data_IF_132329046386
#
_entry.id   IF_132329046386
#
_cell.length_a   1.000
_cell.length_b   1.000
_cell.length_c   1.000
_cell.angle_alpha   90.00
_cell.angle_beta   90.00
_cell.angle_gamma   90.00
#
_symmetry.space_group_name_H-M   'P 1'
#
loop_
_entity.id
_entity.type
_entity.pdbx_description
1 polymer ?
#
# COMPACT_ATOMS: atom_id res chain seq x y z
N UNK A 1 -12.98 -10.07 -2.75
CA UNK A 1 -13.87 -8.88 -2.87
C UNK A 1 -14.54 -8.47 -3.62
N UNK A 2 -16.06 -8.04 -3.05
CA UNK A 2 -16.68 -8.18 -4.29
C UNK A 2 -17.13 -6.30 -4.34
N UNK A 3 -17.76 -6.15 -5.72
CA UNK A 3 -18.00 -4.84 -6.27
C UNK A 3 -18.97 -4.27 -4.75
N UNK A 4 -18.87 -2.98 -4.22
CA UNK A 4 -19.15 -2.10 -3.34
C UNK A 4 -18.94 -2.54 -2.16
N UNK A 5 -17.81 -3.78 -1.94
CA UNK A 5 -16.99 -3.85 -0.78
C UNK A 5 -16.45 -2.89 -0.60
N UNK A 6 -16.59 -1.91 1.25
CA UNK A 6 -15.77 -0.85 1.59
C UNK A 6 -15.29 -1.27 2.88
N UNK A 7 -13.83 -0.10 3.11
CA UNK A 7 -13.20 -0.35 3.96
C UNK A 7 -12.39 0.62 4.17
N UNK A 8 -12.24 0.62 5.80
CA UNK A 8 -11.36 2.06 6.29
C UNK A 8 -9.89 1.40 6.97
N UNK A 9 -9.32 1.94 6.61
CA UNK A 9 -8.04 1.50 6.99
C UNK A 9 -7.47 3.59 7.90
N UNK A 10 -7.22 3.18 9.31
CA UNK A 10 -6.62 4.51 9.92
C UNK A 10 -5.20 4.54 10.69
N UNK A 11 -4.76 5.42 9.66
CA UNK A 11 -3.33 6.13 10.00
C UNK A 11 -2.98 6.75 11.24
N UNK A 12 -1.92 6.08 12.28
CA UNK A 12 -1.47 6.57 13.26
C UNK A 12 0.29 6.58 13.24
N UNK A 13 0.51 8.11 13.80
CA UNK A 13 1.89 8.51 13.72
C UNK A 13 2.35 7.44 15.52
N UNK A 14 3.84 7.85 15.65
CA UNK A 14 4.48 6.99 16.59
C UNK A 14 3.84 6.99 18.08
N UNK A 15 2.81 8.27 18.20
CA UNK A 15 2.27 8.45 19.61
C UNK A 15 0.90 8.13 19.64
N UNK A 16 0.96 7.41 18.51
CA UNK A 16 -0.71 6.30 18.46
C UNK A 16 -2.23 7.57 18.39
N UNK A 17 -1.25 8.78 18.04
CA UNK A 17 -2.46 10.04 17.45
C UNK A 17 -2.70 9.48 16.01
N UNK A 18 -4.39 9.97 15.37
CA UNK A 18 -4.66 9.76 14.45
C UNK A 18 -4.01 10.69 13.55
N UNK A 19 -3.66 10.21 12.21
CA UNK A 19 -2.44 11.48 11.10
C UNK A 19 -3.14 11.21 10.11
N UNK A 20 -4.00 10.01 9.61
CA UNK A 20 -4.97 10.04 8.52
C UNK A 20 -5.82 9.16 8.82
N UNK A 21 -7.08 9.13 7.73
CA UNK A 21 -8.01 8.03 7.89
C UNK A 21 -8.37 8.02 6.23
N UNK A 22 -8.14 6.57 5.45
CA UNK A 22 -8.29 6.30 4.10
C UNK A 22 -9.65 5.26 4.14
N UNK A 23 -10.16 5.57 2.95
CA UNK A 23 -12.08 4.70 3.12
C UNK A 23 -11.70 4.58 1.30
N UNK A 24 -12.07 3.24 1.42
CA UNK A 24 -11.61 2.21 0.57
C UNK A 24 -12.89 1.64 -0.08
N UNK A 25 -13.01 2.02 -1.72
CA UNK A 25 -14.44 1.36 -2.36
C UNK A 25 -13.66 0.73 -3.32
N UNK A 26 -14.62 -0.73 -3.36
CA UNK A 26 -14.52 -1.82 -4.61
C UNK A 26 -15.14 -1.08 -5.54
N UNK A 27 -14.38 -0.88 -6.74
CA UNK A 27 -15.85 -0.18 -7.73
C UNK A 27 -16.14 -1.25 -8.67
N UNK A 28 -15.10 -2.01 -9.05
CA UNK A 28 -15.35 -2.79 -10.03
C UNK A 28 -14.56 -3.97 -9.66
N UNK A 29 -15.04 -5.10 -10.11
CA UNK A 29 -14.71 -6.37 -10.35
C UNK A 29 -14.63 -7.39 -11.43
N UNK A 30 -13.65 -8.04 -12.10
CA UNK A 30 -14.23 -8.32 -13.49
C UNK A 30 -13.19 -10.28 -12.93
N UNK A 31 -13.08 -10.72 -14.02
CA UNK A 31 -12.55 -12.12 -13.60
C UNK A 31 -11.42 -12.52 -13.04
N UNK A 32 -9.94 -11.33 -13.58
CA UNK A 32 -8.74 -11.06 -13.36
C UNK A 32 -8.58 -9.97 -12.49
N UNK A 33 -9.42 -8.93 -12.37
CA UNK A 33 -8.88 -7.70 -12.21
C UNK A 33 -9.72 -7.05 -10.86
N UNK A 34 -9.71 -6.05 -10.15
CA UNK A 34 -10.54 -5.09 -9.29
C UNK A 34 -10.06 -3.88 -10.09
N UNK A 35 -11.03 -2.88 -9.50
CA UNK A 35 -10.99 -1.31 -9.42
C UNK A 35 -10.91 -0.35 -8.21
N UNK A 36 -9.98 -0.43 -7.44
CA UNK A 36 -10.09 0.26 -5.98
C UNK A 36 -10.13 1.93 -5.81
N UNK A 37 -11.35 2.11 -5.05
CA UNK A 37 -11.46 3.88 -5.34
C UNK A 37 -10.92 3.91 -3.29
N UNK A 38 -10.27 5.07 -3.55
CA UNK A 38 -9.96 5.79 -2.00
C UNK A 38 -10.00 6.89 -2.33
N UNK A 39 -10.06 7.44 -0.71
CA UNK A 39 -10.31 8.71 -0.40
C UNK A 39 -9.20 9.26 1.08
N UNK A 40 -8.43 10.01 1.03
CA UNK A 40 -7.64 10.27 1.86
C UNK A 40 -7.67 11.51 2.97
N UNK A 41 -8.10 11.41 4.22
CA UNK A 41 -8.41 12.33 5.25
C UNK A 41 -7.62 12.58 5.82
N UNK A 42 -7.21 14.03 6.56
CA UNK A 42 -6.65 14.33 7.43
C UNK A 42 -7.60 13.74 9.10
N UNK A 43 -6.97 14.35 9.87
CA UNK A 43 -7.04 13.98 11.68
C UNK A 43 -8.64 14.64 11.78
N UNK A 44 -9.08 15.77 10.71
CA UNK A 44 -10.27 16.75 10.72
C UNK A 44 -11.23 16.50 10.18
N UNK A 45 -11.03 14.88 9.53
CA UNK A 45 -11.93 14.72 8.24
C UNK A 45 -11.83 15.84 7.14
N UNK A 46 -10.72 16.83 6.95
CA UNK A 46 -10.44 17.19 5.23
C UNK A 46 -9.77 16.16 4.24
N UNK A 47 -10.66 16.31 3.33
CA UNK A 47 -10.04 15.63 2.34
C UNK A 47 -8.84 16.16 1.65
N UNK A 48 -7.61 14.69 1.91
CA UNK A 48 -6.13 15.66 1.37
C UNK A 48 -5.94 15.11 -0.34
N UNK A 49 -7.23 14.07 -0.41
CA UNK A 49 -6.51 13.75 -1.85
C UNK A 49 -7.64 11.97 -2.16
N UNK A 50 -8.02 11.74 -3.43
CA UNK A 50 -8.43 10.45 -3.74
C UNK A 50 -8.09 9.96 -5.53
N UNK A 51 -7.49 9.09 -5.68
CA UNK A 51 -7.52 7.93 -6.26
C UNK A 51 -7.68 6.63 -6.53
N UNK A 52 -7.84 5.84 -7.70
CA UNK A 52 -7.99 4.59 -7.86
C UNK A 52 -6.72 4.18 -8.85
N UNK A 53 -6.75 2.93 -8.49
CA UNK A 53 -5.96 2.05 -8.52
C UNK A 53 -6.48 0.31 -8.66
N UNK A 54 -5.42 -0.29 -9.91
CA UNK A 54 -5.73 -1.91 -10.61
C UNK A 54 -5.18 -2.82 -9.53
N UNK A 55 -5.98 -3.64 -9.08
CA UNK A 55 -5.42 -5.13 -8.68
C UNK A 55 -5.94 -5.97 -9.40
N UNK A 56 -4.72 -6.96 -10.24
CA UNK A 56 -4.76 -7.79 -10.90
C UNK A 56 -4.89 -9.26 -10.60
N UNK A 57 -5.57 -10.40 -10.40
CA UNK A 57 -5.21 -11.37 -9.67
C UNK A 57 -5.30 -12.75 -10.71
N UNK A 58 -4.00 -13.30 -10.82
CA UNK A 58 -3.74 -14.32 -11.78
C UNK A 58 -3.63 -15.13 -10.83
N UNK A 59 -3.23 -16.40 -11.62
CA UNK A 59 -2.91 -17.86 -10.64
C UNK A 59 -1.52 -17.90 -10.31
N UNK A 60 -0.80 -16.70 -10.35
CA UNK A 60 0.23 -16.85 -9.56
C UNK A 60 0.14 -16.09 -8.60
N UNK A 61 -0.85 -15.03 -8.35
CA UNK A 61 -1.37 -14.67 -7.12
C UNK A 61 -2.00 -13.16 -7.53
N UNK A 62 -1.97 -12.15 -6.50
CA UNK A 62 -2.38 -10.88 -6.71
C UNK A 62 -1.66 -9.50 -6.49
N UNK A 63 -1.60 -9.38 -7.39
CA UNK A 63 -0.20 -8.12 -8.00
C UNK A 63 -1.46 -6.49 -7.88
N UNK A 64 -0.38 -5.79 -7.07
CA UNK A 64 -1.07 -4.16 -7.33
C UNK A 64 -0.04 -3.39 -8.09
N UNK A 65 -0.67 -3.16 -9.04
CA UNK A 65 -0.35 -1.61 -10.00
C UNK A 65 0.13 -0.47 -9.17
N UNK A 66 1.15 -0.40 -8.66
CA UNK A 66 1.60 0.96 -8.47
C UNK A 66 1.95 2.10 -9.65
N UNK A 67 1.57 2.12 -10.91
CA UNK A 67 1.52 2.55 -11.69
C UNK A 67 0.15 3.86 -11.38
N UNK A 68 -1.31 3.00 -11.16
CA UNK A 68 -2.20 3.37 -11.18
C UNK A 68 -2.51 4.03 -9.63
N UNK A 69 -1.41 3.58 -8.53
CA UNK A 69 -1.82 4.06 -7.35
C UNK A 69 -0.96 5.73 -7.29
N UNK A 70 -0.72 6.52 -8.19
CA UNK A 70 -0.43 7.95 -8.69
C UNK A 70 -1.62 8.61 -8.58
N UNK A 71 -2.28 9.15 -7.54
CA UNK A 71 -3.24 10.75 -7.95
C UNK A 71 -3.48 11.06 -8.83
N UNK A 72 -4.90 11.68 -9.48
CA UNK A 72 -4.67 12.65 -10.61
C UNK A 72 -4.52 14.10 -10.24
N UNK A 73 -4.40 14.24 -9.05
CA UNK A 73 -3.44 15.44 -8.72
C UNK A 73 -2.50 15.65 -8.52
N UNK A 74 -1.63 14.54 -8.01
CA UNK A 74 -0.28 15.02 -8.11
C UNK A 74 0.47 14.12 -9.75
N UNK A 75 -0.44 13.94 -10.98
CA UNK A 75 -0.15 13.63 -11.96
C UNK A 75 -0.31 15.19 -13.16
N UNK A 76 -1.66 15.96 -12.19
CA UNK A 76 -2.01 17.33 -12.88
C UNK A 76 -1.27 17.81 -12.70
N UNK A 77 -0.48 17.83 -11.25
CA UNK A 77 1.11 18.95 -11.31
C UNK A 77 2.26 19.03 -12.48
N UNK A 78 1.96 17.81 -13.29
CA UNK A 78 3.02 17.20 -14.24
C UNK A 78 2.21 17.60 -15.47
N UNK A 79 0.84 18.24 -15.85
CA UNK A 79 0.25 17.29 -16.92
C UNK A 79 0.96 18.28 -18.03
N UNK A 80 1.88 19.01 -17.98
CA UNK A 80 2.58 19.69 -19.16
C UNK A 80 4.00 19.15 -19.39
N UNK A 81 4.47 17.83 -18.42
CA UNK A 81 5.21 17.47 -18.26
C UNK A 81 5.35 16.00 -19.01
N UNK A 82 6.43 15.67 -19.43
CA UNK A 82 6.43 13.83 -20.27
C UNK A 82 6.96 12.93 -18.62
N UNK A 83 6.13 11.82 -18.15
CA UNK A 83 6.07 10.95 -16.71
C UNK A 83 5.98 9.96 -17.48
N UNK A 84 7.41 9.58 -17.36
CA UNK A 84 7.60 7.75 -17.17
C UNK A 84 7.77 7.31 -16.24
N UNK A 85 6.85 5.84 -16.20
CA UNK A 85 6.81 4.89 -15.06
C UNK A 85 6.81 3.70 -15.08
N UNK A 86 7.93 3.00 -14.65
CA UNK A 86 8.75 1.87 -15.18
C UNK A 86 9.02 0.80 -13.59
N UNK A 87 9.44 -0.47 -13.55
CA UNK A 87 9.53 -1.09 -12.22
C UNK A 87 8.72 -2.10 -12.57
N UNK A 88 8.41 -3.29 -10.89
CA UNK A 88 7.90 -4.77 -10.84
C UNK A 88 6.89 -4.10 -10.05
N UNK A 89 5.39 -4.60 -10.25
CA UNK A 89 4.29 -4.59 -9.19
C UNK A 89 4.74 -5.64 -8.18
N UNK A 90 3.64 -4.63 -7.31
CA UNK A 90 4.04 -5.85 -5.59
C UNK A 90 2.85 -6.63 -5.72
N UNK A 91 3.62 -8.02 -6.18
CA UNK A 91 3.06 -9.49 -6.25
C UNK A 91 3.02 -9.76 -4.88
N UNK A 92 1.76 -10.25 -4.21
CA UNK A 92 1.34 -11.06 -3.20
C UNK A 92 1.03 -12.88 -3.65
N UNK A 93 1.96 -14.08 -4.00
CA UNK A 93 1.87 -15.39 -4.31
C UNK A 93 0.16 -15.62 -3.46
N UNK A 94 -0.39 -16.73 -4.34
CA UNK A 94 -1.13 -17.69 -3.70
C UNK A 94 -0.50 -18.28 -2.69
N UNK A 95 -1.59 -18.94 -1.93
CA UNK A 95 -0.84 -19.77 -0.82
C UNK A 95 0.50 -19.45 -0.08
N UNK A 96 0.56 -18.35 0.33
CA UNK A 96 1.65 -17.93 0.84
C UNK A 96 2.02 -19.13 2.43
N UNK A 97 3.39 -19.49 2.70
CA UNK A 97 3.96 -20.84 3.48
C UNK A 97 5.21 -19.61 4.56
N UNK A 98 4.83 -20.20 5.59
CA UNK A 98 5.96 -19.28 6.32
C UNK A 98 7.18 -19.83 5.98
N UNK A 99 8.18 -18.85 6.46
CA UNK A 99 9.30 -19.13 6.05
C UNK A 99 9.50 -18.27 4.39
N UNK A 100 8.45 -18.42 3.34
CA UNK A 100 8.98 -18.27 1.72
C UNK A 100 9.10 -16.96 1.96
N UNK A 101 10.59 -16.82 1.14
CA UNK A 101 10.56 -15.37 0.97
C UNK A 101 9.49 -14.86 -0.49
N UNK A 102 9.24 -13.72 -0.89
CA UNK A 102 8.54 -13.13 -1.51
C UNK A 102 9.44 -12.31 -2.42
N UNK A 103 8.85 -11.80 -4.29
CA UNK A 103 9.79 -11.21 -4.93
C UNK A 103 10.14 -9.94 -4.52
N UNK A 104 10.81 -9.39 -4.75
CA UNK A 104 10.91 -7.89 -4.25
C UNK A 104 9.98 -6.86 -5.72
N UNK A 105 10.20 -5.84 -4.95
CA UNK A 105 9.14 -4.96 -6.39
C UNK A 105 9.76 -3.33 -6.31
N UNK A 106 9.78 -3.00 -7.25
CA UNK A 106 10.24 -1.48 -7.35
C UNK A 106 9.59 -0.37 -7.82
N UNK A 107 9.92 0.74 -8.35
CA UNK A 107 8.34 1.68 -9.16
C UNK A 107 9.97 2.91 -9.09
N UNK A 108 10.12 3.25 -10.28
CA UNK A 108 10.78 4.27 -10.49
C UNK A 108 9.63 5.35 -11.73
N UNK A 109 9.84 6.47 -10.97
CA UNK A 109 8.62 7.98 -12.12
C UNK A 109 10.08 8.58 -12.43
N UNK A 110 10.11 9.05 -13.32
CA UNK A 110 11.12 9.96 -13.56
C UNK A 110 9.68 11.51 -14.61
N UNK A 111 9.96 12.55 -13.80
CA UNK A 111 9.33 13.96 -14.39
C UNK A 111 10.62 14.33 -15.29
N UNK A 112 10.75 14.30 -16.61
CA UNK A 112 11.38 15.19 -17.36
C UNK A 112 11.23 16.55 -17.31
N UNK A 113 12.30 17.09 -16.88
CA UNK A 113 11.84 18.96 -16.67
C UNK A 113 13.35 19.25 -17.01
N UNK A 114 13.34 20.06 -18.59
CA UNK A 114 14.84 20.24 -18.91
C UNK A 114 14.72 21.86 -18.30
N UNK A 115 16.13 21.63 -17.88
CA UNK A 115 17.28 20.95 -17.73
C UNK A 115 17.65 19.83 -17.30
N UNK A 116 16.80 19.55 -16.17
CA UNK A 116 16.86 18.71 -15.01
C UNK A 116 15.46 17.81 -15.38
N UNK A 117 15.65 16.47 -14.56
CA UNK A 117 14.66 15.89 -14.61
C UNK A 117 14.73 15.06 -13.05
N UNK A 118 13.21 15.05 -12.66
CA UNK A 118 13.14 14.30 -11.14
C UNK A 118 11.98 13.08 -10.73
N UNK A 119 13.46 12.25 -10.19
CA UNK A 119 13.24 11.14 -9.82
C UNK A 119 12.72 11.02 -9.09
N UNK A 120 11.78 9.91 -8.78
CA UNK A 120 11.06 9.64 -7.53
C UNK A 120 11.45 8.07 -7.56
N UNK A 121 11.95 7.14 -6.56
CA UNK A 121 12.10 5.67 -6.47
C UNK A 121 11.87 5.71 -5.53
N UNK A 122 10.85 4.20 -5.56
CA UNK A 122 10.40 3.33 -4.11
C UNK A 122 10.92 1.76 -4.32
N UNK A 123 11.63 1.27 -3.16
CA UNK A 123 11.88 -0.37 -3.40
C UNK A 123 11.06 -1.46 -2.40
N UNK A 124 10.51 -2.06 -2.49
CA UNK A 124 10.63 -3.28 -1.11
C UNK A 124 11.08 -4.36 -1.67
N UNK A 125 11.64 -4.45 -0.59
CA UNK A 125 12.97 -6.17 -0.85
C UNK A 125 13.26 -6.74 0.85
N UNK A 126 13.92 -7.58 0.92
CA UNK A 126 14.09 -8.52 2.00
C UNK A 126 12.11 -9.14 2.55
N UNK A 127 11.32 -9.19 1.56
CA UNK A 127 10.06 -9.69 1.63
C UNK A 127 10.31 -11.16 2.37
N UNK A 128 9.33 -11.54 3.53
CA UNK A 128 9.35 -12.38 3.98
C UNK A 128 8.10 -13.30 4.70
N UNK A 129 7.40 -13.87 4.63
CA UNK A 129 6.73 -14.62 5.15
C UNK A 129 6.76 -14.86 6.55
N UNK A 130 6.52 -14.31 7.94
CA UNK A 130 7.74 -14.98 9.09
C UNK A 130 6.72 -15.49 10.04
N UNK A 131 5.40 -15.60 9.36
CA UNK A 131 3.97 -16.56 10.89
C UNK A 131 2.90 -16.04 10.69
N UNK A 132 1.95 -17.14 11.15
CA UNK A 132 0.69 -16.17 11.13
C UNK A 132 0.23 -15.99 12.62
N UNK A 133 -1.00 -14.92 12.96
CA UNK A 133 -1.28 -14.40 14.07
C UNK A 133 -2.76 -13.74 14.40
N UNK A 134 -3.47 -13.80 14.98
CA UNK A 134 -4.93 -13.90 15.00
C UNK A 134 -5.03 -12.24 15.46
N UNK A 135 -5.35 -11.46 14.90
CA UNK A 135 -5.16 -9.65 15.14
C UNK A 135 -6.58 -9.60 15.07
N UNK A 136 -7.20 -8.85 16.43
CA UNK A 136 -8.15 -7.84 16.77
C UNK A 136 -7.98 -6.60 16.57
N UNK A 137 -9.18 -6.20 15.48
CA UNK A 137 -8.95 -4.61 15.61
C UNK A 137 -10.29 -3.60 15.20
N UNK A 138 -11.17 -2.43 15.58
CA UNK A 138 -12.44 -2.34 15.17
C UNK A 138 -13.22 -3.32 14.45
N UNK A 139 -12.92 -3.45 13.17
CA UNK A 139 -13.08 -3.80 12.23
C UNK A 139 -13.56 -5.43 12.12
N UNK A 140 -12.67 -6.20 13.17
CA UNK A 140 -13.46 -7.95 14.07
C UNK A 140 -11.69 -8.60 14.07
N UNK A 141 -11.97 -9.80 14.09
CA UNK A 141 -10.52 -10.57 14.30
C UNK A 141 -10.27 -10.97 12.93
N UNK A 142 -9.19 -11.39 12.74
CA UNK A 142 -8.70 -11.84 11.54
C UNK A 142 -7.69 -12.36 11.66
N UNK A 143 -7.28 -14.16 11.23
CA UNK A 143 -6.29 -14.48 11.17
C UNK A 143 -5.50 -14.36 9.52
N UNK A 144 -4.25 -13.64 9.88
CA UNK A 144 -3.44 -12.85 9.51
C UNK A 144 -2.09 -13.81 8.70
N UNK A 145 -1.14 -13.54 7.71
CA UNK A 145 0.02 -13.94 7.28
C UNK A 145 0.62 -12.72 8.10
N UNK A 146 1.76 -12.82 8.85
CA UNK A 146 2.73 -12.01 8.99
C UNK A 146 3.79 -11.90 8.60
N UNK A 147 3.61 -10.98 7.41
CA UNK A 147 5.16 -10.22 6.32
C UNK A 147 5.65 -9.33 6.62
N UNK A 148 7.34 -9.26 6.86
CA UNK A 148 7.70 -8.35 6.85
C UNK A 148 8.83 -8.18 5.68
N UNK A 149 9.21 -6.77 5.80
CA UNK A 149 9.93 -5.96 4.52
C UNK A 149 10.47 -5.03 4.98
N UNK A 150 11.70 -4.68 4.09
CA UNK A 150 12.14 -3.25 4.03
C UNK A 150 11.63 -2.58 3.02
N UNK A 151 11.69 -1.20 3.27
CA UNK A 151 11.15 -0.30 2.05
C UNK A 151 12.22 0.97 1.31
N UNK A 152 12.81 1.29 0.69
CA UNK A 152 13.36 2.46 0.46
C UNK A 152 12.88 3.78 -0.44
N UNK A 153 12.72 4.91 -0.13
CA UNK A 153 12.17 6.20 -0.66
C UNK A 153 12.97 7.05 -1.11
N UNK A 154 13.69 7.35 -2.69
CA UNK A 154 14.19 8.07 -2.68
C UNK A 154 13.96 9.26 -3.56
N UNK A 155 13.45 10.42 -2.99
CA UNK A 155 13.36 11.62 -3.84
C UNK A 155 13.77 12.76 -3.18
N UNK A 156 15.36 13.07 -4.05
CA UNK A 156 16.26 13.64 -3.36
C UNK A 156 16.94 13.32 -2.16
N UNK A 157 16.17 13.21 -1.02
CA UNK A 157 16.63 12.21 0.21
C UNK A 157 16.29 10.95 0.23
N UNK A 158 17.27 10.26 0.22
CA UNK A 158 16.78 8.55 0.87
C UNK A 158 16.19 8.40 2.08
N UNK A 159 15.14 7.66 2.20
CA UNK A 159 14.51 7.10 3.43
C UNK A 159 14.56 6.09 3.34
N UNK A 160 14.45 5.44 4.64
CA UNK A 160 14.04 4.01 4.59
C UNK A 160 13.91 3.37 5.69
N UNK A 161 12.70 2.66 5.77
CA UNK A 161 12.17 1.53 6.55
C UNK A 161 12.20 0.11 6.58
N UNK A 162 11.62 -0.78 7.98
CA UNK A 162 11.21 -1.63 8.08
C UNK A 162 10.16 -1.47 8.86
N UNK A 163 9.23 -3.01 8.04
CA UNK A 163 8.00 -3.08 7.78
C UNK A 163 7.56 -4.18 8.47
N UNK A 164 5.89 -4.16 9.02
CA UNK A 164 5.49 -5.61 9.48
C UNK A 164 4.15 -5.69 8.89
N UNK A 165 3.81 -5.95 7.69
CA UNK A 165 2.37 -6.18 7.20
C UNK A 165 1.77 -7.46 7.81
N UNK A 166 0.42 -7.08 8.16
CA UNK A 166 -0.16 -8.42 9.01
C UNK A 166 -2.11 -8.61 7.66
N UNK A 167 -1.42 -9.48 6.79
CA UNK A 167 -2.39 -9.66 5.54
C UNK A 167 -3.40 -10.88 5.81
N UNK A 168 -4.56 -10.37 5.79
CA UNK A 168 -5.41 -11.30 5.60
C UNK A 168 -6.26 -12.13 4.48
N UNK A 169 -6.37 -13.20 4.08
CA UNK A 169 -7.44 -13.72 2.63
C UNK A 169 -8.44 -12.68 2.82
N UNK A 170 -8.81 -12.50 2.03
CA UNK A 170 -10.18 -12.08 1.42
C UNK A 170 -10.49 -10.60 2.31
N UNK A 171 -9.65 -10.08 3.17
CA UNK A 171 -9.54 -8.75 3.43
C UNK A 171 -8.50 -8.09 3.05
N UNK A 172 -7.25 -8.37 2.48
CA UNK A 172 -6.20 -7.71 2.51
C UNK A 172 -5.10 -7.15 3.73
N UNK A 173 -5.05 -5.46 3.65
CA UNK A 173 -4.28 -5.44 4.99
C UNK A 173 -4.86 -5.09 6.16
N UNK A 174 -5.05 -6.22 6.83
CA UNK A 174 -5.58 -5.58 8.37
C UNK A 174 -4.50 -4.55 9.40
N UNK A 175 -3.26 -4.54 9.08
CA UNK A 175 -2.65 -3.99 10.16
C UNK A 175 -0.93 -3.80 9.57
N UNK A 176 -0.42 -2.86 9.61
CA UNK A 176 0.80 -2.45 9.59
C UNK A 176 1.80 -1.71 10.01
N UNK A 177 2.84 -1.76 10.64
CA UNK A 177 3.89 -1.09 11.34
C UNK A 177 4.89 -0.52 10.48
N UNK A 178 5.31 0.29 10.56
CA UNK A 178 6.40 1.04 10.22
C UNK A 178 8.15 1.48 10.94
N UNK A 179 8.97 0.83 10.79
CA UNK A 179 9.88 1.50 12.19
C UNK A 179 10.96 1.90 11.30
N UNK A 180 11.58 3.01 12.12
CA UNK A 180 12.65 3.28 11.34
C UNK A 180 14.11 2.32 11.37
N UNK A 181 15.30 3.09 10.81
CA UNK A 181 16.64 2.20 11.00
C UNK A 181 17.39 1.71 12.42
N UNK A 182 16.45 2.54 13.21
CA UNK A 182 17.24 1.90 14.82
C UNK A 182 15.82 0.99 15.41
N UNK A 183 14.54 0.50 14.57
CA UNK A 183 13.59 0.08 15.07
C UNK A 183 12.94 0.55 15.69
N UNK A 184 13.09 1.60 15.99
CA UNK A 184 11.59 2.57 16.72
C UNK A 184 10.16 2.70 15.35
N UNK A 185 9.23 2.53 16.31
CA UNK A 185 8.45 2.47 15.68
C UNK A 185 7.76 3.90 15.20
N UNK A 186 7.59 4.76 14.09
CA UNK A 186 7.13 5.53 13.25
C UNK A 186 6.14 6.00 12.79
N UNK A 187 5.09 4.69 12.56
CA UNK A 187 4.13 4.74 12.38
C UNK A 187 3.27 3.46 12.24
N UNK A 188 1.87 3.41 12.47
CA UNK A 188 1.37 2.25 12.10
C UNK A 188 -0.59 2.11 11.19
N UNK A 189 -1.11 1.34 10.19
CA UNK A 189 -2.33 1.46 9.58
C UNK A 189 -3.21 0.56 10.61
N UNK A 190 -4.12 0.86 10.45
CA UNK A 190 -5.15 -0.25 10.72
C UNK A 190 -6.57 -0.41 10.70
N UNK A 191 -7.00 -1.82 10.15
CA UNK A 191 -8.46 -2.02 9.60
C UNK A 191 -9.32 -1.54 10.46
N UNK A 192 -10.05 -0.32 10.50
CA UNK A 192 -11.15 -0.15 11.65
C UNK A 192 -12.56 -0.06 10.85
N UNK A 193 -12.75 -0.01 9.78
CA UNK A 193 -14.15 -0.97 9.66
C UNK A 193 -14.25 -1.60 8.01
N UNK A 194 -14.85 -2.72 8.31
CA UNK A 194 -15.22 -3.70 6.68
C UNK A 194 -16.49 -3.62 6.55
N UNK A 195 -16.95 -3.38 5.39
CA UNK A 195 -18.50 -3.53 5.18
C UNK A 195 -18.21 -4.72 3.57
N UNK A 196 -19.48 -5.03 3.32
CA UNK A 196 -19.64 -6.13 2.70
C UNK A 196 -20.88 -5.64 1.74
#
# INVERSE_FOLDING_TARGET
MDEGTKFQITVYDKKDKVSGIMDYVVKEVSENSATMFYEMHDEKGKMITSSEYGITCTNDGITIDFSSMMSPELLGQYEEMEVEMTGTDLLYPNNLNVGQSLPDADVLMTVKMPPLNMKMNMNFFNRKVEGNESITTPAGTFDCYVITYDSEAKMGIKMTSSNKLWLSEGYGMVKQETYNKKGALIGKSILTAFEK
#
